data_IF_079943077501
#
_entry.id   IF_079943077501
#
_cell.length_a   1.000
_cell.length_b   1.000
_cell.length_c   1.000
_cell.angle_alpha   90.00
_cell.angle_beta   90.00
_cell.angle_gamma   90.00
#
_symmetry.space_group_name_H-M   'P 1'
#
loop_
_entity.id
_entity.type
_entity.pdbx_description
1 polymer ?
#
# COMPACT_ATOMS: atom_id res chain seq x y z
N UNK A 1 -0.22 -2.66 33.78
CA UNK A 1 1.01 -1.38 32.90
C UNK A 1 1.51 -2.45 32.13
N UNK A 2 1.46 -3.52 31.56
CA UNK A 2 2.21 -3.99 30.63
C UNK A 2 1.16 -4.16 28.98
N UNK A 3 -0.38 -3.83 29.03
CA UNK A 3 -1.41 -3.98 28.20
C UNK A 3 -0.81 -2.63 27.11
N UNK A 4 -0.74 -1.58 27.97
CA UNK A 4 -0.21 -0.15 26.84
C UNK A 4 0.80 -0.07 26.38
N UNK A 5 2.25 -1.14 26.77
CA UNK A 5 3.42 -0.80 26.26
C UNK A 5 3.27 -2.34 25.24
N UNK A 6 2.30 -3.07 25.31
CA UNK A 6 1.94 -4.35 23.95
C UNK A 6 1.29 -3.12 22.91
N UNK A 7 0.52 -2.24 22.87
CA UNK A 7 -0.54 -1.42 22.27
C UNK A 7 0.34 -0.93 21.87
N UNK A 8 1.77 0.02 22.21
CA UNK A 8 2.35 0.61 21.70
C UNK A 8 3.29 0.27 20.58
N UNK A 9 3.65 -0.58 21.38
CA UNK A 9 4.37 -1.70 20.21
C UNK A 9 4.25 -2.21 19.62
N UNK A 10 3.20 -2.70 19.48
CA UNK A 10 2.40 -2.61 17.87
C UNK A 10 2.35 -1.88 16.77
N UNK A 11 1.65 -0.54 17.65
CA UNK A 11 1.71 0.54 16.60
C UNK A 11 3.05 0.56 16.20
N UNK A 12 4.12 0.54 17.14
CA UNK A 12 5.44 1.18 16.75
C UNK A 12 6.07 0.25 15.59
N UNK A 13 5.93 -1.17 16.07
CA UNK A 13 6.74 -2.43 14.96
C UNK A 13 5.80 -2.25 13.93
N UNK A 14 4.54 -1.85 13.30
CA UNK A 14 3.76 -1.89 12.25
C UNK A 14 4.19 -0.63 11.51
N UNK A 15 5.09 -0.33 11.48
CA UNK A 15 5.32 1.37 10.61
C UNK A 15 6.67 0.58 10.17
N UNK A 16 6.16 0.64 8.80
CA UNK A 16 7.44 0.53 7.86
C UNK A 16 8.43 0.75 7.93
N UNK A 17 10.31 0.02 7.99
CA UNK A 17 10.99 1.11 7.78
C UNK A 17 11.65 1.84 6.84
N UNK A 18 10.85 0.85 5.89
CA UNK A 18 11.22 1.48 4.65
C UNK A 18 10.00 2.03 3.05
N UNK A 19 10.01 3.19 2.44
CA UNK A 19 9.33 2.93 1.51
C UNK A 19 9.28 1.93 0.05
N UNK A 20 9.82 0.75 0.32
CA UNK A 20 10.20 -0.23 -0.40
C UNK A 20 8.50 -1.15 -0.94
N UNK A 21 8.32 -1.13 0.09
CA UNK A 21 6.89 -2.30 0.02
C UNK A 21 5.68 -1.33 -1.21
N UNK A 22 5.93 -0.03 -0.53
CA UNK A 22 4.81 0.75 -1.96
C UNK A 22 5.56 1.19 -2.94
N UNK A 23 6.93 1.03 -3.11
CA UNK A 23 7.38 1.37 -4.43
C UNK A 23 7.46 -0.26 -5.24
N UNK A 24 7.02 -1.27 -5.16
CA UNK A 24 7.00 -2.58 -5.92
C UNK A 24 5.40 -2.18 -5.99
N UNK A 25 4.61 -1.94 -4.87
CA UNK A 25 3.00 -1.85 -5.18
C UNK A 25 3.27 -0.77 -6.94
N UNK A 26 3.74 0.93 -6.70
CA UNK A 26 3.92 1.54 -7.86
C UNK A 26 4.01 0.80 -9.52
N UNK A 27 5.39 0.09 -9.16
CA UNK A 27 5.96 -0.79 -10.00
C UNK A 27 5.47 -1.50 -10.85
N UNK A 28 4.46 -2.11 -10.09
CA UNK A 28 3.51 -3.31 -10.48
C UNK A 28 2.24 -2.32 -11.26
N UNK A 29 1.43 -1.39 -10.62
CA UNK A 29 0.76 -0.34 -11.14
C UNK A 29 1.29 0.54 -12.19
N UNK A 30 2.74 0.40 -12.78
CA UNK A 30 2.97 1.08 -14.12
C UNK A 30 2.51 0.98 -14.96
N UNK A 31 1.82 -0.10 -15.65
CA UNK A 31 1.08 -0.40 -16.99
C UNK A 31 -0.33 -0.06 -16.67
N UNK A 32 -0.79 0.47 -15.20
CA UNK A 32 -1.90 1.53 -15.81
C UNK A 32 -1.81 3.02 -15.42
N UNK A 33 -0.96 3.43 -14.61
CA UNK A 33 -0.14 4.59 -14.38
C UNK A 33 0.52 5.08 -16.26
N UNK A 34 1.25 4.50 -16.58
CA UNK A 34 2.23 5.16 -18.11
C UNK A 34 1.89 4.76 -19.02
N UNK A 35 1.07 3.69 -19.43
CA UNK A 35 0.54 3.36 -20.81
C UNK A 35 -0.44 3.89 -21.32
N UNK A 36 -0.64 4.44 -22.33
CA UNK A 36 -1.46 5.28 -23.15
C UNK A 36 -2.68 4.66 -23.39
N UNK A 37 -2.39 3.34 -23.72
CA UNK A 37 -4.02 2.52 -24.16
C UNK A 37 -4.59 1.80 -22.92
N UNK A 38 -3.58 1.94 -21.78
CA UNK A 38 -4.03 0.90 -20.36
C UNK A 38 -4.44 2.26 -19.43
N UNK A 39 -4.13 3.45 -19.73
CA UNK A 39 -3.46 4.39 -18.35
C UNK A 39 -5.68 4.21 -18.11
N UNK A 40 -5.47 4.27 -16.80
CA UNK A 40 -7.04 4.28 -16.24
C UNK A 40 -7.11 5.86 -15.41
N UNK A 41 -8.47 6.00 -15.36
CA UNK A 41 -8.45 7.79 -14.28
C UNK A 41 -7.98 7.12 -13.03
N UNK A 42 -7.50 8.47 -12.31
CA UNK A 42 -6.52 8.37 -10.90
C UNK A 42 -7.55 8.10 -9.95
N UNK A 43 -9.13 8.39 -10.08
CA UNK A 43 -9.94 8.04 -9.12
C UNK A 43 -9.98 6.36 -9.23
N UNK A 44 -10.17 5.52 -10.41
CA UNK A 44 -10.30 4.33 -10.39
C UNK A 44 -8.97 3.67 -10.23
N UNK A 45 -8.25 4.14 -10.45
CA UNK A 45 -6.49 3.63 -9.60
C UNK A 45 -6.21 3.08 -8.47
N UNK A 46 -6.74 4.49 -7.50
CA UNK A 46 -6.65 4.33 -6.41
C UNK A 46 -7.62 3.12 -5.77
N UNK A 47 -8.85 2.99 -6.61
CA UNK A 47 -9.86 2.11 -5.74
C UNK A 47 -9.70 0.65 -6.04
N UNK A 48 -8.66 0.75 -7.31
CA UNK A 48 -8.05 -0.51 -7.48
C UNK A 48 -6.97 -0.70 -6.29
N UNK A 49 -5.54 -0.22 -6.49
CA UNK A 49 -4.68 0.12 -5.32
C UNK A 49 -5.13 -0.18 -4.17
N UNK A 50 -6.60 0.51 -3.59
CA UNK A 50 -6.62 0.18 -2.15
C UNK A 50 -7.25 -1.84 -2.48
N UNK A 51 -7.88 -2.58 -3.14
CA UNK A 51 -8.28 -3.21 -3.13
C UNK A 51 -6.95 -4.24 -3.45
N UNK A 52 -6.21 -4.01 -4.18
CA UNK A 52 -4.92 -5.36 -4.63
C UNK A 52 -4.21 -5.05 -3.03
N UNK A 53 -4.14 -3.89 -2.50
CA UNK A 53 -3.15 -3.94 -1.31
C UNK A 53 -4.03 -4.69 -0.23
N UNK A 54 -5.13 -5.14 -0.03
CA UNK A 54 -6.22 -5.75 0.80
C UNK A 54 -6.24 -6.82 0.76
N UNK A 55 -5.93 -7.96 -0.74
CA UNK A 55 -6.08 -8.63 -1.32
C UNK A 55 -5.56 -9.76 -0.59
N UNK A 56 -4.68 -9.28 0.41
CA UNK A 56 -3.88 -10.77 0.89
C UNK A 56 -4.07 -10.74 2.62
N UNK A 57 -4.80 -10.06 2.80
CA UNK A 57 -5.61 -9.99 4.48
C UNK A 57 -6.88 -11.69 3.67
#
# INVERSE_FOLDING_TARGET
>A
DWHYLAVLALEVLSVPATSAPVERIFSQAGLATRSHRNRTEFSLLNSQLLVYCNRGI
#
